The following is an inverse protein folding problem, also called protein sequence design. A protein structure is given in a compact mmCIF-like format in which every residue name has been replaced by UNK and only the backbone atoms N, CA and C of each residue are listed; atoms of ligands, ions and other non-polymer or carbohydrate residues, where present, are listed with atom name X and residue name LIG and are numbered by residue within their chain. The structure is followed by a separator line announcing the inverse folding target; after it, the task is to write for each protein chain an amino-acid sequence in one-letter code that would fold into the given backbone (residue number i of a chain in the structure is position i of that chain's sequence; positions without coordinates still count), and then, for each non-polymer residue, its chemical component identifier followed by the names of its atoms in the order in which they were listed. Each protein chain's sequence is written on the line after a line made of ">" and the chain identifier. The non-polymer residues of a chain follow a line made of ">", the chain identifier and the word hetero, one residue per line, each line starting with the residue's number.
data_IF_546698249416
#
_entry.id   IF_546698249416
#
_cell.length_a   1.000
_cell.length_b   1.000
_cell.length_c   1.000
_cell.angle_alpha   90.00
_cell.angle_beta   90.00
_cell.angle_gamma   90.00
#
_symmetry.space_group_name_H-M   'P 1'
#
loop_
_entity.id
_entity.type
_entity.pdbx_description
1 polymer ?
#
# COMPACT_ATOMS: atom_id res chain seq x y z
N UNK A 1 -4.88 13.35 -13.06
CA UNK A 1 -5.59 11.96 -12.95
C UNK A 1 -5.77 11.07 -11.73
N UNK A 2 -7.03 11.29 -11.36
CA UNK A 2 -7.56 10.97 -9.71
C UNK A 2 -7.31 8.98 -9.74
N UNK A 3 -5.97 8.65 -8.91
CA UNK A 3 -6.11 7.49 -8.80
C UNK A 3 -6.89 7.09 -7.40
N UNK A 4 -7.63 6.33 -6.94
CA UNK A 4 -8.18 6.10 -6.35
C UNK A 4 -7.83 5.29 -5.23
N UNK A 5 -7.89 5.74 -4.20
CA UNK A 5 -6.88 5.31 -3.17
C UNK A 5 -7.99 4.53 -2.36
N UNK A 6 -8.00 3.28 -1.85
CA UNK A 6 -8.63 2.25 -1.20
C UNK A 6 -7.90 2.34 0.44
N UNK A 7 -8.72 1.73 0.86
CA UNK A 7 -8.27 1.52 2.65
C UNK A 7 -7.74 -0.32 2.86
N UNK A 8 -6.79 -0.54 3.95
CA UNK A 8 -6.75 -1.77 4.35
C UNK A 8 -7.36 -1.51 5.65
N UNK A 9 -8.70 -3.06 5.44
CA UNK A 9 -9.39 -3.78 5.99
C UNK A 9 -9.00 -4.20 7.10
N UNK A 10 -7.63 -4.52 7.14
CA UNK A 10 -7.10 -5.35 8.55
C UNK A 10 -5.53 -4.56 8.58
N UNK A 11 -5.47 -3.54 8.15
CA UNK A 11 -4.40 -2.94 8.23
C UNK A 11 -4.26 -1.63 9.66
N UNK A 12 -2.94 -1.52 9.86
CA UNK A 12 -2.35 -1.27 11.21
C UNK A 12 -1.58 0.04 10.45
N UNK A 13 -1.89 1.68 11.05
CA UNK A 13 -1.54 2.43 10.47
C UNK A 13 0.49 2.54 11.36
N UNK A 14 1.35 2.43 10.43
CA UNK A 14 2.66 2.40 10.61
C UNK A 14 3.33 4.16 11.12
N UNK A 15 3.45 4.43 9.85
CA UNK A 15 3.66 6.19 9.91
C UNK A 15 3.89 6.31 8.39
N UNK A 16 3.86 8.04 8.38
CA UNK A 16 4.49 8.52 7.08
C UNK A 16 6.28 8.14 6.57
N UNK A 17 6.51 7.63 5.89
CA UNK A 17 7.33 7.74 4.91
C UNK A 17 7.65 8.54 3.61
N UNK A 18 8.88 9.13 3.34
CA UNK A 18 8.94 9.51 1.97
C UNK A 18 9.44 8.44 0.88
N UNK A 19 8.27 8.68 -0.51
CA UNK A 19 8.10 7.84 -1.47
C UNK A 19 8.90 8.60 -2.40
N UNK A 20 10.09 8.53 -3.55
CA UNK A 20 11.03 9.07 -4.19
C UNK A 20 10.17 9.71 -5.27
N UNK A 21 8.81 9.23 -5.40
CA UNK A 21 8.14 9.74 -6.73
C UNK A 21 6.47 10.22 -6.12
N UNK A 22 6.33 10.13 -4.93
CA UNK A 22 4.67 10.12 -4.30
C UNK A 22 4.85 11.05 -3.49
N UNK A 23 6.02 11.07 -2.71
CA UNK A 23 6.21 12.27 -1.70
C UNK A 23 5.94 11.43 -0.31
N UNK A 24 5.56 12.32 0.86
CA UNK A 24 4.89 11.57 2.11
C UNK A 24 3.98 10.88 1.75
N UNK A 25 4.05 9.53 2.23
CA UNK A 25 2.88 8.74 1.94
C UNK A 25 2.63 8.09 3.85
N UNK A 26 1.28 7.94 4.19
CA UNK A 26 0.95 7.02 5.10
C UNK A 26 1.56 5.22 4.53
N UNK A 27 1.73 4.44 5.40
CA UNK A 27 2.29 3.57 5.18
C UNK A 27 1.40 2.15 6.01
N UNK A 28 1.20 1.07 5.37
CA UNK A 28 0.65 0.39 6.82
C UNK A 28 1.02 -1.46 6.84
N UNK A 29 0.74 -2.17 8.07
CA UNK A 29 1.21 -3.09 8.04
C UNK A 29 0.03 -4.20 8.23
N UNK A 30 0.03 -5.63 8.53
CA UNK A 30 -1.19 -6.50 8.51
C UNK A 30 -0.97 -6.38 10.67
N UNK A 31 -2.33 -6.31 10.58
CA UNK A 31 -2.55 -6.04 12.09
C UNK A 31 -2.23 -7.58 12.60
N UNK A 32 -1.53 -7.47 14.13
CA UNK A 32 -1.44 -9.27 15.05
C UNK A 32 0.15 -9.32 13.72
N UNK A 33 1.00 -8.97 12.76
CA UNK A 33 2.18 -9.60 12.29
C UNK A 33 3.39 -8.66 13.04
N UNK A 34 4.57 -9.19 12.51
CA UNK A 34 5.85 -8.13 12.79
C UNK A 34 5.82 -7.11 12.05
N UNK A 35 6.22 -5.93 11.78
CA UNK A 35 6.54 -5.09 10.59
C UNK A 35 8.17 -4.98 10.49
N UNK A 36 8.27 -6.08 9.18
CA UNK A 36 9.26 -6.41 8.70
C UNK A 36 9.03 -5.61 7.65
N UNK A 37 7.72 -5.08 6.76
CA UNK A 37 7.46 -4.62 5.82
C UNK A 37 6.30 -3.72 5.65
N UNK A 38 6.41 -2.86 5.46
CA UNK A 38 4.92 -1.57 5.21
C UNK A 38 4.21 -1.85 3.75
N UNK A 39 3.47 -0.91 4.12
CA UNK A 39 2.90 -1.01 2.50
C UNK A 39 2.06 0.00 2.11
N UNK A 40 1.93 0.97 1.11
CA UNK A 40 1.12 2.22 0.99
C UNK A 40 -0.51 1.80 0.94
N UNK A 41 -1.00 2.70 0.97
CA UNK A 41 -2.67 2.67 0.35
C UNK A 41 -2.26 1.74 -0.52
N UNK A 42 -3.88 1.14 -1.10
CA UNK A 42 -3.83 0.52 -2.56
C UNK A 42 -4.25 1.43 -2.96
N UNK A 43 -3.92 1.14 -4.53
CA UNK A 43 -4.10 2.36 -5.58
C UNK A 43 -4.86 1.87 -6.40
N UNK A 44 -5.88 2.25 -7.42
CA UNK A 44 -6.27 1.95 -8.25
C UNK A 44 -5.98 2.52 -9.53
N UNK A 45 -5.22 1.81 -10.64
CA UNK A 45 -4.58 2.49 -11.90
C UNK A 45 -5.64 2.74 -12.61
N UNK A 46 -5.58 3.60 -13.96
CA UNK A 46 -6.36 3.73 -14.96
C UNK A 46 -7.15 2.56 -15.56
N UNK A 47 -6.20 1.33 -15.70
CA UNK A 47 -6.88 0.05 -16.18
C UNK A 47 -7.39 -0.44 -15.30
N UNK A 48 -7.65 -0.21 -14.16
CA UNK A 48 -8.76 -0.88 -13.20
C UNK A 48 -7.68 -1.95 -12.13
N UNK A 49 -6.85 -1.97 -12.38
CA UNK A 49 -5.23 -2.57 -11.51
C UNK A 49 -5.27 -2.07 -9.81
N UNK A 50 -5.30 -2.67 -9.07
CA UNK A 50 -4.71 -2.49 -7.69
C UNK A 50 -3.71 -2.70 -7.51
N UNK A 51 -2.86 -1.86 -6.65
CA UNK A 51 -1.44 -1.91 -6.44
C UNK A 51 -1.27 -1.17 -5.52
N UNK A 52 -0.01 -1.60 -4.73
CA UNK A 52 0.41 -0.69 -3.31
C UNK A 52 1.88 -0.92 -3.49
N UNK A 53 2.92 -0.06 -3.06
CA UNK A 53 4.23 -0.09 -2.95
C UNK A 53 4.35 -0.52 -1.68
N UNK A 54 5.46 -1.46 -1.52
CA UNK A 54 6.12 -1.96 -1.13
C UNK A 54 7.84 -1.48 0.12
N UNK A 55 7.73 -1.11 1.04
CA UNK A 55 8.59 -0.24 2.05
C UNK A 55 9.14 -1.26 3.27
N UNK A 56 10.44 -1.57 2.82
CA UNK A 56 11.55 -2.45 3.41
C UNK A 56 11.98 -2.19 4.67
N UNK A 57 11.92 -2.42 5.96
CA UNK A 57 12.57 -1.64 7.32
C UNK A 57 13.87 -2.17 7.58
N UNK A 58 13.78 -3.33 6.73
CA UNK A 58 15.44 -4.03 7.29
C UNK A 58 16.94 -3.29 6.18
N UNK A 59 16.35 -3.02 4.77
CA UNK A 59 17.27 -2.01 4.25
C UNK A 59 16.64 -0.50 4.15
N UNK A 60 15.58 -0.25 4.40
CA UNK A 60 15.15 1.12 5.03
C UNK A 60 15.09 1.94 3.86
N UNK A 61 14.27 1.12 2.65
CA UNK A 61 14.25 1.26 0.83
C UNK A 61 13.02 1.48 0.32
N UNK A 62 12.16 1.79 0.00
CA UNK A 62 10.85 1.34 -0.79
C UNK A 62 11.73 0.31 -2.57
N UNK A 63 11.36 -1.18 -2.51
CA UNK A 63 11.92 -2.12 -3.05
C UNK A 63 10.38 -2.17 -4.26
N UNK A 64 9.48 -2.70 -4.20
CA UNK A 64 8.76 -3.34 -5.47
C UNK A 64 7.57 -2.74 -5.50
N UNK A 65 6.66 -2.25 -6.15
CA UNK A 65 5.25 -2.20 -6.53
C UNK A 65 4.93 -3.65 -6.23
N UNK A 66 3.60 -3.81 -5.64
CA UNK A 66 2.67 -4.95 -5.25
C UNK A 66 1.22 -5.55 -6.23
N UNK A 67 1.17 -6.02 -7.32
CA UNK A 67 -0.29 -6.16 -7.66
C UNK A 67 -0.69 -6.92 -6.63
N UNK A 68 -1.96 -6.55 -6.27
CA UNK A 68 -2.97 -7.45 -5.16
C UNK A 68 -4.37 -7.52 -6.39
N UNK A 69 -4.69 -7.03 -7.37
CA UNK A 69 -5.99 -7.58 -8.33
C UNK A 69 -6.42 -6.63 -8.86
N UNK A 70 -7.45 -7.11 -9.70
CA UNK A 70 -8.73 -6.39 -10.56
C UNK A 70 -10.02 -5.65 -9.45
N UNK A 71 -9.74 -3.59 -9.95
CA UNK A 71 -11.09 -3.12 -9.10
C UNK A 71 -12.39 -3.81 -9.17
N UNK A 72 -13.19 -4.15 -8.81
CA UNK A 72 -14.56 -5.31 -9.06
C UNK A 72 -15.26 -4.05 -8.57
N UNK A 73 -15.16 -2.91 -7.55
CA UNK A 73 -16.16 -1.84 -6.86
C UNK A 73 -15.98 -1.76 -5.56
N UNK A 74 -15.11 -1.91 -4.93
CA UNK A 74 -14.09 -2.22 -3.97
C UNK A 74 -13.94 -1.15 -3.09
N UNK A 75 -14.31 -0.70 -1.51
CA UNK A 75 -13.98 0.08 -1.16
C UNK A 75 -12.62 -0.21 -0.28
N UNK A 76 -12.10 -1.04 0.34
CA UNK A 76 -11.50 -1.95 1.00
C UNK A 76 -10.80 -2.94 0.52
N UNK A 77 -9.84 -3.45 0.97
CA UNK A 77 -9.08 -4.11 0.56
C UNK A 77 -8.13 -5.01 1.83
N UNK A 78 -8.09 -6.09 2.17
CA UNK A 78 -7.15 -7.38 3.01
C UNK A 78 -5.61 -7.38 2.61
N UNK A 79 -4.64 -7.12 3.64
CA UNK A 79 -3.58 -7.95 3.28
C UNK A 79 -3.80 -9.67 3.17
N UNK A 80 -3.17 -10.23 2.60
CA UNK A 80 -3.24 -11.48 2.11
C UNK A 80 -2.61 -12.29 3.08
#
# INVERSE_FOLDING_TARGET
>A
MAEKELKWSNGVEWGEIEHPVLGMIMTYFKSGTPCYDSYSAPRVSEDGGIYCERFCHDDGVWKDTIWIGEHEGEEEIAFG
#
